data_IF_719950442354
#
_entry.id   IF_719950442354
#
_cell.length_a   1.000
_cell.length_b   1.000
_cell.length_c   1.000
_cell.angle_alpha   90.00
_cell.angle_beta   90.00
_cell.angle_gamma   90.00
#
_symmetry.space_group_name_H-M   'P 1'
#
loop_
_entity.id
_entity.type
_entity.pdbx_description
1 polymer ?
#
# COMPACT_ATOMS: atom_id res chain seq x y z
N UNK A 1 5.89 30.44 -12.75
CA UNK A 1 5.75 31.93 -11.83
C UNK A 1 4.89 31.75 -10.80
N UNK A 2 4.39 32.88 -10.10
CA UNK A 2 3.31 32.84 -9.23
C UNK A 2 2.16 32.82 -9.93
N UNK A 3 1.71 33.34 -10.91
CA UNK A 3 0.26 33.28 -11.23
C UNK A 3 0.11 31.73 -11.89
N UNK A 4 0.84 31.30 -12.21
CA UNK A 4 0.87 30.04 -13.00
C UNK A 4 0.55 28.83 -11.94
N UNK A 5 1.90 29.31 -10.73
CA UNK A 5 0.82 28.13 -9.70
C UNK A 5 -0.36 28.33 -8.95
N UNK A 6 -0.74 29.63 -8.71
CA UNK A 6 -2.19 30.22 -8.43
C UNK A 6 -3.48 29.40 -8.85
N UNK A 7 -2.74 29.56 -10.66
CA UNK A 7 -3.89 29.15 -11.39
C UNK A 7 -3.74 27.60 -11.37
N UNK A 8 -2.98 26.98 -11.25
CA UNK A 8 -2.96 25.26 -11.22
C UNK A 8 -3.84 24.54 -10.04
N UNK A 9 -3.26 25.56 -8.60
CA UNK A 9 -4.43 25.65 -7.67
C UNK A 9 -5.20 25.56 -7.47
N UNK A 10 -5.98 26.71 -8.18
CA UNK A 10 -7.25 27.10 -8.42
C UNK A 10 -7.92 25.42 -9.09
N UNK A 11 -7.44 25.66 -10.28
CA UNK A 11 -8.09 24.36 -11.12
C UNK A 11 -8.21 23.10 -11.20
N UNK A 12 -6.94 22.64 -9.84
CA UNK A 12 -7.53 21.19 -9.04
C UNK A 12 -7.77 21.35 -7.11
N UNK A 13 -8.33 22.35 -6.72
CA UNK A 13 -9.10 22.50 -5.76
C UNK A 13 -7.64 21.94 -4.39
N UNK A 14 -6.16 22.29 -4.58
CA UNK A 14 -5.18 22.03 -3.82
C UNK A 14 -5.42 23.26 -2.94
N UNK A 15 -4.88 23.32 -2.07
CA UNK A 15 -4.68 23.84 -0.79
C UNK A 15 -2.70 24.15 -0.85
N UNK A 16 -2.39 25.93 -1.30
CA UNK A 16 -0.96 25.61 -0.87
C UNK A 16 -0.35 25.51 0.47
N UNK A 17 -0.87 25.45 1.36
CA UNK A 17 -0.54 25.90 2.58
C UNK A 17 0.12 24.04 2.95
N UNK A 18 -1.09 23.63 2.32
CA UNK A 18 -0.71 21.90 2.73
C UNK A 18 0.29 21.34 1.80
N UNK A 19 0.47 21.40 0.85
CA UNK A 19 1.61 21.46 -0.54
C UNK A 19 2.56 22.01 -0.19
N UNK A 20 2.79 22.79 0.53
CA UNK A 20 4.39 23.17 1.08
C UNK A 20 4.68 22.38 2.45
N UNK A 21 3.52 22.39 3.39
CA UNK A 21 3.97 21.90 4.50
C UNK A 21 4.46 20.16 4.42
N UNK A 22 3.84 19.36 2.87
CA UNK A 22 4.10 18.30 2.68
C UNK A 22 5.50 18.05 2.06
N UNK A 23 5.57 19.26 1.11
CA UNK A 23 7.30 19.77 0.54
C UNK A 23 8.05 19.37 2.03
N UNK A 24 7.91 20.40 3.00
CA UNK A 24 8.51 20.50 4.06
C UNK A 24 9.15 19.19 4.85
N UNK A 25 7.42 18.23 5.52
CA UNK A 25 7.99 17.01 5.67
C UNK A 25 8.89 16.15 4.96
N UNK A 26 8.62 16.32 3.77
CA UNK A 26 9.41 15.48 2.78
C UNK A 26 11.58 15.35 3.33
N UNK A 27 11.24 17.10 3.20
CA UNK A 27 12.77 17.28 3.93
C UNK A 27 12.72 17.06 4.57
N UNK A 28 12.58 16.88 5.62
CA UNK A 28 12.61 16.38 7.31
C UNK A 28 13.02 15.06 7.15
N UNK A 29 11.87 13.94 6.41
CA UNK A 29 12.25 12.47 6.52
C UNK A 29 13.48 12.19 5.64
N UNK A 30 13.91 13.00 4.91
CA UNK A 30 15.23 12.98 4.05
C UNK A 30 16.55 12.85 5.20
N UNK A 31 16.72 14.16 5.80
CA UNK A 31 17.39 14.68 6.89
C UNK A 31 17.86 13.04 7.60
N UNK A 32 16.16 12.64 8.07
CA UNK A 32 16.34 11.57 8.88
C UNK A 32 16.75 9.93 7.92
N UNK A 33 16.62 9.88 7.28
CA UNK A 33 17.06 9.20 6.42
C UNK A 33 18.69 8.46 6.29
N UNK A 34 19.28 10.39 6.12
CA UNK A 34 20.61 10.28 5.76
C UNK A 34 21.25 9.93 7.35
N UNK A 35 20.86 10.61 8.71
CA UNK A 35 21.45 10.30 10.06
C UNK A 35 21.35 8.80 10.60
N UNK A 36 20.17 8.12 9.48
CA UNK A 36 20.46 6.78 9.82
C UNK A 36 21.25 6.16 8.62
N UNK A 37 22.08 6.89 8.08
CA UNK A 37 22.87 5.82 7.16
C UNK A 37 22.55 5.10 5.71
N UNK A 38 20.66 5.62 5.28
CA UNK A 38 20.26 4.86 4.39
C UNK A 38 20.22 5.40 2.87
N UNK A 39 21.09 7.14 2.54
CA UNK A 39 21.63 7.56 1.52
C UNK A 39 23.02 8.03 1.97
N UNK A 40 23.20 7.63 0.45
CA UNK A 40 25.12 8.21 0.60
C UNK A 40 24.97 9.31 -0.35
N UNK A 41 24.77 10.75 -0.24
CA UNK A 41 25.21 11.30 -0.52
C UNK A 41 23.39 12.37 -1.29
N UNK A 42 23.57 13.24 -0.82
CA UNK A 42 22.57 15.15 -1.12
C UNK A 42 21.77 15.53 -0.09
N UNK A 43 22.31 16.81 0.16
CA UNK A 43 21.40 17.60 1.14
C UNK A 43 20.12 17.67 0.91
N UNK A 44 19.43 17.29 -0.22
CA UNK A 44 18.00 17.47 -0.77
C UNK A 44 17.63 16.21 -1.00
N UNK A 45 16.33 15.62 -1.19
CA UNK A 45 15.65 14.44 -1.78
C UNK A 45 16.34 14.62 -3.13
N UNK A 46 16.35 13.40 -3.81
CA UNK A 46 16.75 13.33 -5.20
C UNK A 46 15.29 13.83 -5.86
N UNK A 47 15.26 14.44 -6.77
CA UNK A 47 14.26 14.86 -7.47
C UNK A 47 13.59 13.53 -8.38
N UNK A 48 12.22 13.47 -7.78
CA UNK A 48 11.27 12.35 -8.78
C UNK A 48 11.45 11.92 -9.84
N UNK A 49 12.46 12.97 -10.85
CA UNK A 49 12.53 12.89 -12.51
C UNK A 49 13.79 12.34 -12.27
N UNK A 50 14.56 12.08 -11.54
CA UNK A 50 15.75 11.53 -11.87
C UNK A 50 16.42 10.23 -11.35
N UNK A 51 15.35 9.28 -10.93
CA UNK A 51 15.24 7.84 -10.41
C UNK A 51 14.31 7.02 -11.07
N UNK A 52 14.76 6.06 -12.04
CA UNK A 52 14.08 5.35 -12.32
C UNK A 52 12.97 4.23 -11.78
N UNK A 53 13.48 3.97 -10.52
CA UNK A 53 12.30 3.43 -9.76
C UNK A 53 11.14 3.80 -9.08
N UNK A 54 11.54 5.55 -8.74
CA UNK A 54 10.12 6.29 -8.28
C UNK A 54 9.46 6.55 -9.69
N UNK A 55 9.47 5.94 -10.71
CA UNK A 55 8.26 6.10 -11.67
C UNK A 55 7.74 4.37 -11.91
N UNK A 56 8.02 3.61 -11.29
CA UNK A 56 7.40 2.68 -11.20
C UNK A 56 6.14 2.18 -9.80
N UNK A 57 4.97 2.25 -10.58
CA UNK A 57 3.72 1.98 -9.68
C UNK A 57 4.13 1.24 -8.85
N UNK A 58 4.29 -0.05 -8.97
CA UNK A 58 4.26 -1.36 -8.75
C UNK A 58 5.33 -0.92 -7.34
N UNK A 59 6.42 -0.55 -7.59
CA UNK A 59 7.66 -0.11 -6.22
C UNK A 59 6.66 0.28 -5.25
N UNK A 60 5.94 1.70 -5.74
CA UNK A 60 5.64 2.58 -4.40
C UNK A 60 4.42 1.90 -3.78
N UNK A 61 3.40 1.24 -4.63
CA UNK A 61 2.57 -0.07 -3.95
C UNK A 61 3.26 -0.79 -2.70
N UNK A 62 4.10 -1.38 -3.27
CA UNK A 62 5.24 -2.73 -2.58
C UNK A 62 5.16 -1.78 -1.01
N UNK A 63 6.40 -0.59 -1.05
CA UNK A 63 6.88 0.22 -0.07
C UNK A 63 5.57 0.75 0.78
N UNK A 64 4.33 1.26 -0.10
CA UNK A 64 3.64 1.34 0.96
C UNK A 64 2.45 0.44 2.00
N UNK A 65 2.59 -0.97 1.33
CA UNK A 65 2.40 -2.30 1.25
C UNK A 65 3.05 -2.38 2.71
N UNK A 66 4.48 -2.51 2.81
CA UNK A 66 5.76 -2.57 4.04
C UNK A 66 5.07 -1.56 5.27
N UNK A 67 4.70 -0.45 5.15
CA UNK A 67 4.76 0.96 5.88
C UNK A 67 3.10 0.58 6.27
N UNK A 68 2.09 0.03 5.30
CA UNK A 68 0.85 0.26 6.26
C UNK A 68 0.23 -0.94 6.78
N UNK A 69 0.84 -2.32 6.22
CA UNK A 69 0.60 -3.47 6.97
C UNK A 69 0.67 -3.32 8.34
N UNK A 70 -0.15 -4.33 9.06
CA UNK A 70 -1.43 -5.30 8.74
C UNK A 70 -3.21 -4.51 8.09
N UNK A 71 -2.86 -2.96 7.80
CA UNK A 71 -4.40 -2.45 7.17
C UNK A 71 -4.27 -2.94 6.21
N UNK A 72 -4.72 -4.28 5.82
CA UNK A 72 -5.44 -4.57 4.78
C UNK A 72 -6.98 -4.81 4.35
N UNK A 73 -7.51 -5.30 3.74
CA UNK A 73 -8.73 -5.10 2.88
C UNK A 73 -9.42 -6.07 2.17
N UNK A 74 -9.78 -7.04 2.02
CA UNK A 74 -10.28 -7.77 1.05
C UNK A 74 -11.24 -7.66 0.43
N UNK A 75 -11.50 -7.01 -1.24
CA UNK A 75 -12.67 -7.09 -1.85
C UNK A 75 -13.25 -8.28 -1.99
N UNK A 76 -14.85 -8.63 -1.72
CA UNK A 76 -15.42 -9.93 -2.37
C UNK A 76 -15.01 -10.26 -3.78
N UNK A 77 -14.73 -11.81 -4.11
CA UNK A 77 -15.27 -12.35 -5.28
C UNK A 77 -16.18 -11.74 -6.15
N UNK A 78 -16.03 -11.72 -7.66
CA UNK A 78 -17.09 -11.44 -8.09
C UNK A 78 -17.09 -9.61 -8.19
N UNK A 79 -16.62 -8.79 -7.19
CA UNK A 79 -16.50 -7.22 -7.60
C UNK A 79 -16.65 -7.04 -9.56
N UNK A 80 -15.53 -7.59 -9.96
CA UNK A 80 -15.13 -7.67 -11.20
C UNK A 80 -16.28 -7.86 -12.49
N UNK A 81 -17.23 -8.92 -11.99
CA UNK A 81 -18.56 -9.81 -12.51
C UNK A 81 -19.67 -8.87 -12.26
N UNK A 82 -19.53 -8.14 -11.31
CA UNK A 82 -20.61 -7.24 -11.01
C UNK A 82 -20.98 -5.90 -11.22
N UNK A 83 -21.79 -5.12 -11.66
CA UNK A 83 -22.47 -3.81 -12.07
C UNK A 83 -22.09 -3.01 -10.54
N UNK A 84 -22.37 -3.53 -9.75
CA UNK A 84 -21.55 -3.15 -8.16
C UNK A 84 -20.58 -2.34 -8.39
N UNK A 85 -20.55 -1.22 -7.65
CA UNK A 85 -19.18 -0.16 -7.41
C UNK A 85 -18.83 -0.73 -6.20
N UNK A 86 -17.12 -0.58 -6.46
CA UNK A 86 -16.60 -0.87 -5.21
C UNK A 86 -16.75 -0.74 -3.64
N UNK A 87 -17.32 0.90 -3.80
CA UNK A 87 -17.49 1.35 -2.58
C UNK A 87 -19.27 1.19 -2.03
N UNK A 88 -19.68 0.16 -2.97
CA UNK A 88 -21.06 -0.36 -2.48
C UNK A 88 -21.14 -1.64 -1.93
N UNK A 89 -19.76 -2.30 -1.85
CA UNK A 89 -19.59 -3.56 -1.49
C UNK A 89 -19.20 -3.82 0.16
N UNK A 90 -19.69 -5.24 0.96
CA UNK A 90 -19.11 -4.49 2.17
C UNK A 90 -17.54 -5.54 1.97
N UNK A 91 -16.58 -4.90 2.46
CA UNK A 91 -14.73 -5.71 1.91
C UNK A 91 -14.40 -6.35 4.18
N UNK A 92 -13.90 -7.48 3.79
CA UNK A 92 -13.52 -7.58 5.05
C UNK A 92 -11.91 -7.43 5.39
N UNK A 93 -11.85 -6.67 6.30
CA UNK A 93 -10.57 -6.16 7.00
C UNK A 93 -9.56 -7.13 7.48
N UNK A 94 -8.06 -6.98 7.71
CA UNK A 94 -7.64 -8.14 8.62
C UNK A 94 -7.80 -8.32 9.83
N UNK A 95 -8.22 -7.27 10.55
CA UNK A 95 -8.86 -6.79 11.95
C UNK A 95 -10.13 -7.05 11.81
N UNK A 96 -10.67 -8.14 11.22
CA UNK A 96 -12.39 -8.90 10.94
C UNK A 96 -13.24 -8.06 11.39
N UNK A 97 -13.33 -6.68 10.87
CA UNK A 97 -13.99 -5.67 10.93
C UNK A 97 -15.02 -5.67 9.24
N UNK A 98 -15.96 -5.76 9.06
CA UNK A 98 -16.79 -5.37 7.89
C UNK A 98 -16.43 -3.61 7.46
N UNK A 99 -15.80 -3.33 6.16
CA UNK A 99 -15.93 -1.61 6.00
C UNK A 99 -15.84 -1.71 4.69
N UNK A 100 -16.52 -0.21 4.34
CA UNK A 100 -16.85 -0.26 3.00
C UNK A 100 -15.73 0.60 2.60
N UNK A 101 -15.94 1.39 1.21
CA UNK A 101 -15.23 2.46 0.73
C UNK A 101 -16.01 3.75 0.94
N UNK A 102 -14.87 4.68 1.60
CA UNK A 102 -15.76 5.77 1.78
C UNK A 102 -15.74 6.77 0.32
N UNK A 103 -16.97 7.70 0.19
CA UNK A 103 -17.24 8.08 -1.05
C UNK A 103 -16.03 9.26 -1.56
N UNK A 104 -14.97 9.67 -1.04
CA UNK A 104 -13.81 10.53 -1.22
C UNK A 104 -12.78 9.40 -1.34
N UNK A 105 -12.65 8.26 -2.06
CA UNK A 105 -11.88 7.47 -2.54
C UNK A 105 -11.86 7.69 -3.72
N UNK A 106 -10.31 7.28 -4.48
CA UNK A 106 -11.05 7.42 -5.94
C UNK A 106 -11.60 5.85 -6.47
N UNK A 107 -11.42 5.00 -6.04
CA UNK A 107 -11.91 3.71 -6.02
C UNK A 107 -13.40 3.31 -5.94
N UNK A 108 -13.95 4.25 -4.74
CA UNK A 108 -15.69 4.37 -4.88
C UNK A 108 -16.32 3.88 -5.71
N UNK A 109 -16.08 4.73 -6.94
CA UNK A 109 -16.87 4.65 -7.80
C UNK A 109 -16.36 3.14 -9.12
N UNK A 110 -15.54 2.79 -8.95
CA UNK A 110 -14.81 1.66 -9.38
C UNK A 110 -15.38 0.73 -9.52
N UNK A 111 -15.86 0.14 -10.80
CA UNK A 111 -16.26 -1.11 -10.75
C UNK A 111 -15.52 -2.62 -11.52
N UNK A 112 -14.69 -2.57 -12.08
CA UNK A 112 -13.16 -3.34 -11.99
C UNK A 112 -12.12 -2.76 -10.81
N UNK A 113 -11.25 -3.78 -10.12
CA UNK A 113 -10.12 -3.42 -9.41
C UNK A 113 -8.75 -4.26 -10.32
N UNK A 114 -8.08 -4.01 -10.12
CA UNK A 114 -6.54 -4.22 -10.23
C UNK A 114 -6.54 -5.54 -9.85
N UNK A 115 -6.71 -5.45 -8.08
CA UNK A 115 -6.74 -6.24 -7.29
C UNK A 115 -7.66 -6.54 -6.35
N UNK A 116 -7.64 -7.71 -5.87
CA UNK A 116 -8.83 -7.64 -4.47
C UNK A 116 -8.39 -7.27 -3.19
N UNK A 117 -6.59 -7.10 -3.16
CA UNK A 117 -6.32 -6.83 -1.67
C UNK A 117 -6.36 -5.39 -1.43
N UNK A 118 -6.31 -4.43 -0.80
CA UNK A 118 -6.61 -3.21 -0.61
C UNK A 118 -5.84 -2.53 0.58
N UNK A 119 -4.51 -1.96 0.75
CA UNK A 119 -4.14 -1.24 1.57
C UNK A 119 -4.89 0.10 1.98
N UNK A 120 -5.15 0.39 3.52
CA UNK A 120 -5.35 1.76 3.74
C UNK A 120 -4.95 2.03 5.16
N UNK A 121 -5.11 3.35 5.58
CA UNK A 121 -4.30 4.16 6.14
C UNK A 121 -5.26 4.56 7.32
N UNK A 122 -6.21 5.57 6.93
CA UNK A 122 -7.83 5.88 7.64
C UNK A 122 -8.57 4.91 7.68
N UNK A 123 -9.45 5.10 9.17
CA UNK A 123 -10.62 4.40 8.94
C UNK A 123 -11.49 5.23 10.09
N UNK A 124 -13.01 5.48 9.83
CA UNK A 124 -13.65 6.54 10.22
C UNK A 124 -14.97 5.80 9.94
N UNK A 125 -15.70 6.06 11.45
CA UNK A 125 -16.92 5.30 11.49
C UNK A 125 -17.94 6.68 11.80
N UNK A 126 -19.00 6.54 11.00
CA UNK A 126 -20.32 7.72 10.92
C UNK A 126 -21.24 6.50 11.01
N UNK A 127 -21.60 6.45 9.49
CA UNK A 127 -23.37 5.54 9.52
C UNK A 127 -22.61 3.99 9.58
N UNK A 128 -21.67 4.10 9.05
CA UNK A 128 -20.99 2.77 8.92
C UNK A 128 -19.57 2.70 8.76
N UNK A 129 -18.62 2.00 8.98
CA UNK A 129 -17.28 1.63 8.98
C UNK A 129 -16.76 1.80 7.32
N UNK A 130 -15.93 2.90 7.11
CA UNK A 130 -15.19 3.42 6.21
C UNK A 130 -14.12 3.47 5.69
N UNK A 131 -12.86 2.96 4.98
CA UNK A 131 -11.88 3.22 4.35
C UNK A 131 -11.93 4.71 3.81
N UNK A 132 -10.81 6.06 4.27
CA UNK A 132 -10.90 7.32 3.99
C UNK A 132 -9.97 7.03 2.07
N UNK A 133 -9.22 5.85 2.16
CA UNK A 133 -7.89 5.88 1.48
C UNK A 133 -7.98 4.74 0.87
N UNK A 134 -7.49 4.46 -0.21
CA UNK A 134 -7.58 3.35 -0.68
C UNK A 134 -6.68 3.17 -1.63
N UNK A 135 -5.53 2.00 -1.69
CA UNK A 135 -4.83 1.16 -3.31
C UNK A 135 -4.62 0.04 -3.38
N UNK A 136 -4.82 0.01 -4.33
CA UNK A 136 -4.61 -1.86 -4.47
C UNK A 136 -3.40 -2.16 -4.73
N UNK A 137 -3.05 -3.60 -4.20
CA UNK A 137 -2.00 -4.09 -4.08
C UNK A 137 -1.98 -6.12 -4.68
N UNK A 138 -1.05 -6.18 -5.33
CA UNK A 138 -1.26 -7.06 -5.92
C UNK A 138 -0.71 -8.13 -4.53
N UNK A 139 -1.21 -9.63 -4.94
CA UNK A 139 -1.05 -10.66 -3.33
C UNK A 139 0.37 -10.85 -3.48
N UNK A 140 1.27 -10.48 -4.64
CA UNK A 140 2.56 -10.86 -4.69
C UNK A 140 3.55 -10.04 -3.44
N UNK A 141 2.75 -8.41 -3.69
CA UNK A 141 3.47 -7.67 -2.49
C UNK A 141 3.16 -7.94 -1.07
N UNK A 142 2.29 -8.70 -1.00
CA UNK A 142 1.57 -9.12 0.48
C UNK A 142 2.63 -9.92 0.64
N UNK A 143 3.17 -11.49 -0.31
CA UNK A 143 3.75 -12.18 0.32
C UNK A 143 5.12 -11.87 0.91
N UNK A 144 5.56 -10.72 0.19
CA UNK A 144 7.16 -9.69 0.36
C UNK A 144 6.89 -9.22 1.86
N UNK A 145 6.39 -8.25 1.61
CA UNK A 145 6.05 -7.18 3.04
C UNK A 145 5.03 -7.47 3.50
N UNK A 146 4.09 -8.63 3.46
CA UNK A 146 3.15 -8.78 4.93
C UNK A 146 3.77 -9.47 5.93
N UNK A 147 3.20 -10.25 7.01
CA UNK A 147 3.04 -10.65 8.32
C UNK A 147 4.41 -11.86 8.21
N UNK A 148 4.46 -12.74 8.62
CA UNK A 148 5.13 -14.00 9.22
C UNK A 148 4.56 -15.04 7.93
N UNK A 149 5.20 -15.39 7.74
CA UNK A 149 5.28 -16.47 6.00
C UNK A 149 5.28 -17.89 6.62
N UNK A 150 4.27 -18.32 5.91
CA UNK A 150 4.22 -20.36 6.55
C UNK A 150 3.45 -20.87 5.08
N UNK A 151 4.46 -21.62 4.61
CA UNK A 151 4.38 -22.28 3.24
C UNK A 151 3.94 -23.59 3.44
N UNK A 152 2.63 -23.99 3.16
CA UNK A 152 2.13 -25.05 2.76
C UNK A 152 2.08 -26.00 1.58
N UNK A 153 3.27 -26.42 1.36
CA UNK A 153 4.15 -27.03 -0.19
C UNK A 153 2.58 -28.03 -0.61
N UNK A 154 2.51 -28.94 0.14
CA UNK A 154 0.85 -30.02 -0.18
C UNK A 154 -0.22 -29.13 -0.88
N UNK A 155 -0.50 -28.09 0.00
CA UNK A 155 -1.94 -27.50 -0.60
C UNK A 155 -1.65 -26.13 -1.75
N UNK A 156 -0.48 -25.94 -2.08
CA UNK A 156 0.03 -25.20 -2.60
C UNK A 156 -0.62 -23.59 -2.24
N UNK A 157 -0.68 -23.22 -1.06
CA UNK A 157 -0.92 -22.35 -0.09
C UNK A 157 -0.22 -21.68 1.07
N UNK A 158 0.03 -20.63 0.53
CA UNK A 158 0.94 -19.65 2.12
C UNK A 158 0.00 -19.02 2.44
N UNK A 159 -0.01 -19.08 3.86
CA UNK A 159 -0.37 -18.40 5.11
C UNK A 159 0.74 -17.52 5.59
N UNK A 160 0.03 -16.27 5.33
CA UNK A 160 0.57 -14.51 5.96
C UNK A 160 -0.01 -14.37 7.30
N UNK A 161 0.71 -14.94 8.36
CA UNK A 161 0.40 -14.17 9.62
C UNK A 161 0.11 -12.70 9.61
N UNK A 162 -1.18 -11.74 10.10
CA UNK A 162 -1.53 -10.86 11.15
C UNK A 162 -1.47 -11.29 12.77
N UNK A 163 -1.44 -10.48 13.02
CA UNK A 163 -1.42 -10.62 14.94
C UNK A 163 -1.21 -12.00 15.42
N UNK A 164 -1.91 -12.41 16.47
CA UNK A 164 -0.84 -13.63 17.18
C UNK A 164 -1.64 -15.26 16.97
N UNK A 165 -2.29 -15.16 15.77
CA UNK A 165 -3.41 -15.98 15.54
C UNK A 165 -3.98 -16.05 14.58
N UNK A 166 -4.01 -15.24 13.61
CA UNK A 166 -5.03 -14.71 12.16
C UNK A 166 -3.99 -15.56 11.41
N UNK A 167 -4.21 -15.48 9.62
CA UNK A 167 -3.57 -15.75 8.58
C UNK A 167 -4.56 -15.56 7.26
N UNK A 168 -3.36 -14.82 6.58
CA UNK A 168 -3.98 -14.44 5.45
C UNK A 168 -3.92 -15.72 4.70
N UNK A 169 -4.63 -16.49 3.66
CA UNK A 169 -4.03 -17.74 2.82
C UNK A 169 -4.19 -17.46 1.46
N UNK A 170 -3.21 -17.12 0.96
CA UNK A 170 -3.22 -16.84 -0.58
C UNK A 170 -2.58 -18.53 -1.09
N UNK A 171 -3.13 -18.76 -2.20
CA UNK A 171 -2.75 -19.85 -2.90
C UNK A 171 -1.74 -19.48 -4.16
N UNK A 172 -0.74 -20.20 -3.96
CA UNK A 172 0.33 -19.15 -4.65
C UNK A 172 1.21 -20.75 -5.13
N UNK A 173 1.69 -20.95 -6.20
CA UNK A 173 2.40 -22.36 -6.84
C UNK A 173 3.60 -22.54 -6.27
N UNK A 174 4.08 -23.48 -5.93
CA UNK A 174 5.28 -24.23 -4.93
C UNK A 174 6.83 -22.97 -5.26
N UNK A 175 6.60 -22.70 -6.34
CA UNK A 175 8.29 -22.56 -6.97
C UNK A 175 8.03 -20.99 -6.58
N UNK A 176 6.59 -20.30 -6.87
CA UNK A 176 6.64 -19.20 -6.62
C UNK A 176 6.84 -18.84 -4.28
N UNK A 177 6.14 -19.31 -4.20
CA UNK A 177 6.19 -19.18 -2.68
C UNK A 177 7.91 -20.15 -1.97
N UNK A 178 8.36 -20.71 -2.32
CA UNK A 178 10.16 -20.67 -2.50
C UNK A 178 10.65 -20.02 -2.29
N UNK A 179 10.87 -19.31 -3.61
CA UNK A 179 11.42 -17.74 -4.23
C UNK A 179 10.97 -16.50 -2.96
N UNK A 180 9.78 -16.82 -3.19
CA UNK A 180 9.14 -15.48 -1.65
C UNK A 180 10.11 -15.77 -0.71
N UNK A 181 10.32 -17.13 -0.04
CA UNK A 181 10.54 -17.46 0.93
C UNK A 181 12.29 -16.84 1.18
N UNK A 182 12.67 -17.11 -0.25
CA UNK A 182 14.50 -17.32 0.09
C UNK A 182 14.81 -15.50 0.09
N UNK A 183 13.89 -14.59 -0.98
CA UNK A 183 13.69 -13.24 -0.98
C UNK A 183 13.48 -12.40 0.09
N UNK A 184 12.60 -13.03 0.90
CA UNK A 184 12.27 -12.21 2.35
C UNK A 184 13.35 -12.37 3.43
N UNK A 185 14.30 -13.53 3.34
CA UNK A 185 15.32 -13.98 4.13
C UNK A 185 16.63 -13.25 3.51
N UNK A 186 16.65 -12.58 2.46
CA UNK A 186 17.57 -11.65 2.32
C UNK A 186 17.20 -10.65 2.39
N UNK A 187 16.06 -9.85 1.89
CA UNK A 187 15.81 -8.30 2.78
C UNK A 187 16.13 -8.33 3.74
N UNK A 188 15.54 -9.34 5.08
CA UNK A 188 15.66 -9.04 6.42
C UNK A 188 17.32 -9.26 6.68
N UNK A 189 18.19 -9.87 5.91
CA UNK A 189 19.31 -10.20 6.24
C UNK A 189 19.66 -8.75 5.42
N UNK A 190 19.70 -7.97 4.34
CA UNK A 190 20.23 -6.86 4.01
C UNK A 190 19.80 -5.75 4.94
N UNK A 191 19.09 -6.02 5.62
CA UNK A 191 18.20 -4.65 6.42
C UNK A 191 19.17 -4.47 7.99
N UNK A 192 19.43 -6.05 8.38
CA UNK A 192 20.10 -6.16 9.90
C UNK A 192 21.26 -5.85 9.64
N UNK A 193 22.29 -6.40 8.51
CA UNK A 193 23.56 -5.96 8.26
C UNK A 193 24.15 -4.27 8.10
N UNK A 194 23.26 -3.47 8.98
CA UNK A 194 23.31 -2.08 9.19
C UNK A 194 23.10 -1.77 10.52
#
# INVERSE_FOLDING_TARGET
>A
GSSAEWRFLRENFLSRQTLVTMSQLREQFWQLLQSAGFTSGGRRPPEIRGEESSHSPALVKAVLCGGLYPNVAIVPRGLNTSEKKAGEVSLETLHSSTASLHPCTLNYKATTLDSRFIIYHEVVQTSRVFLRDSTTVPPEVLLLFGGKVIVHHEREVVSIGWGSQRYLHLRVPRKVATIFKHLRLRVEEVLLLR
#
